data_IF_255386934851
#
_entry.id   IF_255386934851
#
_cell.length_a   1.000
_cell.length_b   1.000
_cell.length_c   1.000
_cell.angle_alpha   90.00
_cell.angle_beta   90.00
_cell.angle_gamma   90.00
#
_symmetry.space_group_name_H-M   'P 1'
#
loop_
_entity.id
_entity.type
_entity.pdbx_description
1 polymer ?
#
# COMPACT_ATOMS: atom_id res chain seq x y z
N UNK A 1 21.94 -4.85 1.37
CA UNK A 1 21.52 -3.30 1.65
C UNK A 1 20.76 -3.70 1.11
N UNK A 2 19.60 -2.46 1.04
CA UNK A 2 18.07 -2.14 0.79
C UNK A 2 17.91 -1.12 -0.06
N UNK A 3 16.53 -1.13 -0.90
CA UNK A 3 16.18 0.21 -1.45
C UNK A 3 14.86 -0.01 -0.91
N UNK A 4 14.28 0.77 0.09
CA UNK A 4 13.14 0.17 0.86
C UNK A 4 11.96 1.36 -0.08
N UNK A 5 12.66 2.54 -1.16
CA UNK A 5 11.84 3.19 -1.95
C UNK A 5 11.93 2.45 -3.40
N UNK A 6 12.28 1.30 -3.62
CA UNK A 6 11.90 0.49 -4.75
C UNK A 6 10.27 0.11 -5.03
N UNK A 7 10.25 0.71 -6.39
CA UNK A 7 8.67 0.78 -6.32
C UNK A 7 8.41 -0.02 -7.92
N UNK A 8 7.06 -0.88 -7.75
CA UNK A 8 6.37 -1.55 -9.13
C UNK A 8 5.12 -0.96 -9.42
N UNK A 9 5.25 -0.33 -10.83
CA UNK A 9 4.23 0.13 -11.37
C UNK A 9 2.80 -0.96 -11.52
N UNK A 10 2.15 -1.12 -11.40
CA UNK A 10 0.42 -1.43 -10.89
C UNK A 10 -0.71 -1.06 -11.29
N UNK A 11 -1.31 -0.92 -12.57
CA UNK A 11 -2.23 0.06 -13.28
C UNK A 11 -1.65 1.17 -13.35
N UNK A 12 -2.53 1.95 -12.77
CA UNK A 12 -2.14 3.56 -12.81
C UNK A 12 -1.35 3.27 -11.18
N UNK A 13 -1.28 2.61 -10.37
CA UNK A 13 -0.52 3.06 -8.93
C UNK A 13 0.76 2.89 -8.93
N UNK A 14 1.39 3.15 -8.24
CA UNK A 14 2.67 2.74 -7.87
C UNK A 14 3.28 2.11 -6.46
N UNK A 15 3.15 1.02 -6.15
CA UNK A 15 3.34 0.37 -4.97
C UNK A 15 5.23 0.33 -4.64
N UNK A 16 5.48 1.09 -3.17
CA UNK A 16 6.92 0.81 -2.63
C UNK A 16 6.70 0.00 -1.91
N UNK A 17 6.84 -1.59 -2.02
CA UNK A 17 6.61 -2.15 -1.59
C UNK A 17 8.52 -2.61 -0.70
N UNK A 18 9.65 -2.32 -1.64
CA UNK A 18 10.69 -2.56 -1.51
C UNK A 18 11.79 -3.58 -1.43
N UNK A 19 13.02 -2.96 -1.47
CA UNK A 19 14.17 -4.18 -1.59
C UNK A 19 15.01 -4.72 -1.51
N UNK A 20 15.68 -5.73 -1.24
CA UNK A 20 16.94 -5.97 -0.48
C UNK A 20 18.13 -6.85 -1.16
N UNK A 21 18.92 -6.78 -1.20
CA UNK A 21 19.96 -7.63 -1.58
C UNK A 21 20.89 -8.22 -0.48
N UNK A 22 21.32 -9.53 -0.30
CA UNK A 22 22.34 -10.06 -0.16
C UNK A 22 23.39 -10.37 -0.32
N UNK A 23 24.44 -9.82 0.30
CA UNK A 23 26.03 -9.45 -0.06
C UNK A 23 26.79 -10.84 0.43
N UNK A 24 27.39 -10.75 -0.55
CA UNK A 24 29.07 -11.63 0.29
C UNK A 24 29.83 -11.14 0.74
N UNK A 25 31.12 -11.73 1.11
CA UNK A 25 32.54 -10.81 1.82
C UNK A 25 33.14 -10.44 0.58
N UNK A 26 32.70 -10.24 -0.76
CA UNK A 26 33.06 -9.89 -1.99
C UNK A 26 32.37 -8.80 -2.34
N UNK A 27 31.49 -8.12 -1.71
CA UNK A 27 30.38 -7.73 -1.85
C UNK A 27 29.46 -7.79 -3.35
N UNK A 28 29.94 -9.25 -3.75
CA UNK A 28 28.61 -9.47 -4.53
C UNK A 28 27.27 -9.87 -4.01
N UNK A 29 26.40 -9.49 -5.05
CA UNK A 29 24.50 -10.01 -4.30
C UNK A 29 24.50 -11.49 -4.87
N UNK A 30 24.33 -12.13 -3.51
CA UNK A 30 23.72 -13.34 -3.67
C UNK A 30 22.87 -14.17 -3.74
N UNK A 31 21.79 -13.11 -3.02
CA UNK A 31 20.26 -13.41 -3.22
C UNK A 31 19.81 -11.87 -2.94
N UNK A 32 17.86 -11.87 -3.11
CA UNK A 32 17.03 -10.84 -3.28
C UNK A 32 16.09 -11.50 -2.59
N UNK A 33 15.87 -10.74 -1.87
CA UNK A 33 14.91 -10.32 -0.69
C UNK A 33 13.70 -9.35 -0.76
N UNK A 34 12.82 -10.14 -1.56
CA UNK A 34 11.69 -9.07 -1.84
C UNK A 34 9.89 -9.50 -1.24
N UNK A 35 9.93 -9.94 -0.19
CA UNK A 35 8.79 -10.45 0.58
C UNK A 35 7.22 -10.02 0.50
N UNK A 36 7.13 -8.47 0.66
CA UNK A 36 6.28 -7.94 0.16
C UNK A 36 6.33 -7.26 -1.03
N UNK A 37 6.85 -8.09 -2.05
CA UNK A 37 6.64 -7.52 -3.48
C UNK A 37 5.89 -8.50 -4.06
N UNK A 38 4.16 -8.01 -3.42
CA UNK A 38 2.64 -8.56 -4.15
C UNK A 38 3.03 -8.80 -5.66
N UNK A 39 2.55 -9.67 -6.59
CA UNK A 39 2.15 -9.72 -7.83
C UNK A 39 1.09 -8.29 -7.99
N UNK A 40 1.10 -7.71 -9.00
CA UNK A 40 -0.07 -6.57 -9.22
C UNK A 40 -1.37 -7.42 -9.20
N UNK A 41 -2.51 -6.87 -8.24
CA UNK A 41 -3.41 -7.61 -8.05
C UNK A 41 -4.59 -7.05 -8.95
N UNK A 42 -3.88 -6.26 -10.44
CA UNK A 42 -4.68 -6.03 -11.58
C UNK A 42 -5.02 -7.09 -12.77
N UNK A 43 -5.60 -8.54 -11.68
CA UNK A 43 -6.27 -9.25 -12.09
C UNK A 43 -7.61 -9.73 -12.23
N UNK A 44 -8.04 -8.84 -13.32
CA UNK A 44 -8.97 -8.27 -13.32
C UNK A 44 -9.95 -8.95 -15.10
N UNK A 45 -11.34 -9.51 -14.90
CA UNK A 45 -11.64 -9.65 -16.32
C UNK A 45 -12.72 -8.80 -16.39
N UNK A 46 -12.81 -8.01 -17.43
CA UNK A 46 -13.27 -6.42 -18.35
C UNK A 46 -14.53 -7.37 -19.31
N UNK A 47 -15.58 -7.45 -19.22
CA UNK A 47 -16.19 -7.65 -20.28
C UNK A 47 -17.17 -6.34 -20.45
N UNK A 48 -16.42 -5.37 -21.66
CA UNK A 48 -17.58 -4.19 -22.49
C UNK A 48 -19.10 -5.35 -23.15
N UNK A 49 -20.01 -4.34 -22.76
CA UNK A 49 -21.53 -4.99 -23.37
C UNK A 49 -21.97 -3.52 -24.35
N UNK A 50 -21.89 -3.87 -25.41
CA UNK A 50 -21.96 -2.50 -26.11
C UNK A 50 -23.18 -2.33 -27.17
N UNK A 51 -23.65 -1.29 -27.20
CA UNK A 51 -24.94 -1.42 -28.05
C UNK A 51 -24.35 -1.09 -29.08
N UNK A 52 -25.26 -1.87 -30.53
CA UNK A 52 -24.69 -2.00 -31.92
C UNK A 52 -25.96 -1.14 -32.72
N UNK A 53 -26.84 -1.01 -31.94
CA UNK A 53 -28.23 -0.70 -32.73
C UNK A 53 -28.34 0.67 -33.72
N UNK A 54 -29.31 0.52 -33.92
CA UNK A 54 -29.36 1.87 -35.38
C UNK A 54 -29.18 3.26 -34.78
N UNK A 55 -29.76 3.36 -33.11
CA UNK A 55 -29.52 4.48 -32.45
C UNK A 55 -28.75 5.46 -32.45
N UNK A 56 -27.32 4.61 -32.19
CA UNK A 56 -25.78 4.93 -32.21
C UNK A 56 -25.44 5.26 -33.20
N UNK A 57 -24.90 6.58 -33.16
CA UNK A 57 -24.48 7.24 -34.88
C UNK A 57 -23.53 8.73 -34.10
N UNK A 58 -22.28 8.63 -34.70
CA UNK A 58 -21.34 7.95 -35.45
C UNK A 58 -20.90 6.69 -35.01
N UNK A 59 -20.68 5.54 -35.54
CA UNK A 59 -19.74 4.27 -34.38
C UNK A 59 -18.18 4.59 -34.77
N UNK A 60 -17.79 5.55 -35.31
CA UNK A 60 -16.56 5.72 -34.99
C UNK A 60 -16.25 6.68 -33.82
N UNK A 61 -16.94 7.24 -33.30
CA UNK A 61 -16.84 7.52 -31.67
C UNK A 61 -16.74 6.74 -30.71
N UNK A 62 -17.57 5.37 -30.80
CA UNK A 62 -17.42 4.25 -30.24
C UNK A 62 -16.51 3.59 -30.73
N UNK A 63 -15.61 3.32 -31.22
CA UNK A 63 -14.74 3.03 -31.76
C UNK A 63 -13.31 3.76 -31.24
N UNK A 64 -13.36 4.88 -30.87
CA UNK A 64 -12.21 5.76 -30.62
C UNK A 64 -12.51 5.99 -29.19
N UNK A 65 -13.89 6.01 -28.73
CA UNK A 65 -13.75 5.49 -27.13
C UNK A 65 -13.48 4.10 -26.55
N UNK A 66 -13.62 2.97 -27.40
CA UNK A 66 -13.27 1.53 -26.95
C UNK A 66 -11.20 2.14 -27.20
N UNK A 67 -10.89 2.80 -28.23
CA UNK A 67 -9.50 2.55 -28.30
C UNK A 67 -8.79 3.19 -27.33
N UNK A 68 -9.22 4.24 -27.17
CA UNK A 68 -8.88 5.10 -25.84
C UNK A 68 -8.81 4.62 -24.37
N UNK A 69 -9.98 4.02 -23.71
CA UNK A 69 -10.20 3.20 -22.37
C UNK A 69 -9.65 1.80 -22.69
N UNK A 70 -9.34 0.90 -23.91
CA UNK A 70 -8.60 -0.22 -24.04
C UNK A 70 -7.05 0.26 -24.14
N UNK A 71 -6.42 1.65 -24.43
CA UNK A 71 -5.14 1.64 -24.41
C UNK A 71 -4.43 2.45 -22.65
N UNK A 72 -5.83 2.75 -21.74
CA UNK A 72 -5.45 2.71 -20.61
C UNK A 72 -5.41 1.71 -19.53
N UNK A 73 -5.80 0.25 -20.23
CA UNK A 73 -5.71 -0.90 -19.32
C UNK A 73 -4.35 -1.51 -19.55
N UNK A 74 -3.93 -2.38 -18.42
CA UNK A 74 -2.87 -3.11 -18.69
C UNK A 74 -2.59 -4.31 -18.81
N UNK A 75 -3.45 -5.09 -20.24
CA UNK A 75 -3.91 -6.24 -20.60
C UNK A 75 -2.39 -6.91 -20.66
N UNK A 76 -3.02 -8.18 -20.32
CA UNK A 76 -2.22 -9.51 -20.52
C UNK A 76 -2.30 -10.63 -19.23
N UNK A 77 -1.71 -11.59 -19.97
CA UNK A 77 -2.66 -13.21 -19.22
C UNK A 77 -2.55 -13.35 -17.73
N UNK A 78 -1.49 -12.42 -17.35
CA UNK A 78 -1.54 -12.59 -15.56
C UNK A 78 -2.10 -11.15 -14.90
N UNK A 79 -2.29 -10.57 -15.59
CA UNK A 79 -2.91 -8.91 -15.44
C UNK A 79 -4.51 -8.79 -16.45
N UNK A 80 -4.96 -7.78 -16.60
CA UNK A 80 -6.36 -7.78 -17.46
C UNK A 80 -6.43 -8.25 -18.47
N UNK A 81 -7.70 -9.40 -18.58
CA UNK A 81 -8.21 -9.61 -19.51
C UNK A 81 -9.47 -8.41 -20.00
N UNK A 82 -9.97 -8.54 -21.58
CA UNK A 82 -11.01 -7.92 -22.00
C UNK A 82 -11.36 -8.57 -22.98
N UNK A 83 -13.20 -8.91 -22.89
CA UNK A 83 -13.92 -9.82 -23.56
C UNK A 83 -14.66 -8.44 -24.02
N UNK A 84 -15.73 -8.48 -25.44
CA UNK A 84 -16.30 -7.34 -26.24
C UNK A 84 -17.62 -8.13 -26.46
N UNK A 85 -18.97 -8.01 -26.44
CA UNK A 85 -19.90 -8.45 -26.35
C UNK A 85 -21.31 -6.87 -27.14
N UNK A 86 -20.97 -7.24 -28.61
CA UNK A 86 -21.74 -6.20 -29.43
C UNK A 86 -22.94 -6.91 -29.10
N UNK A 87 -23.95 -5.86 -28.87
CA UNK A 87 -25.88 -6.20 -28.87
C UNK A 87 -26.45 -5.92 -29.65
N UNK A 88 -27.91 -5.73 -30.19
CA UNK A 88 -28.73 -4.98 -30.86
C UNK A 88 -30.15 -5.95 -30.66
N UNK A 89 -30.60 -6.70 -31.91
CA UNK A 89 -31.54 -7.25 -31.92
C UNK A 89 -30.75 -8.95 -31.78
N UNK A 90 -29.60 -8.91 -31.38
CA UNK A 90 -29.48 -10.44 -31.06
C UNK A 90 -27.69 -9.39 -30.41
N UNK A 91 -27.23 -10.43 -29.67
CA UNK A 91 -25.96 -10.30 -28.59
C UNK A 91 -24.50 -11.70 -29.28
N UNK A 92 -23.30 -10.85 -29.37
CA UNK A 92 -22.27 -11.84 -30.18
C UNK A 92 -21.09 -11.32 -29.58
N UNK A 93 -20.41 -12.46 -29.00
CA UNK A 93 -19.07 -11.89 -28.41
C UNK A 93 -18.22 -11.82 -29.61
N UNK A 94 -17.54 -10.43 -29.84
CA UNK A 94 -16.81 -10.04 -30.91
C UNK A 94 -15.34 -10.19 -30.75
N UNK A 95 -15.08 -10.74 -29.24
CA UNK A 95 -14.21 -11.18 -28.99
C UNK A 95 -14.11 -11.72 -27.36
N UNK A 96 -13.48 -12.62 -26.98
CA UNK A 96 -13.55 -13.66 -25.65
C UNK A 96 -12.45 -12.56 -24.79
N UNK A 97 -12.74 -13.40 -23.46
CA UNK A 97 -11.77 -13.06 -22.67
C UNK A 97 -10.20 -13.61 -22.87
N UNK A 98 -9.14 -13.18 -22.67
CA UNK A 98 -7.97 -13.84 -22.83
C UNK A 98 -7.52 -13.99 -24.31
N UNK A 99 -8.38 -13.54 -25.25
CA UNK A 99 -7.82 -13.72 -26.94
C UNK A 99 -6.86 -12.96 -27.41
N UNK A 100 -6.89 -11.61 -26.21
CA UNK A 100 -5.16 -10.79 -26.72
C UNK A 100 -4.53 -10.65 -25.59
N UNK A 101 -3.70 -10.41 -25.75
CA UNK A 101 -2.52 -10.34 -24.61
C UNK A 101 -1.58 -9.37 -24.54
N UNK A 102 -2.31 -8.15 -25.29
CA UNK A 102 -1.59 -6.74 -24.90
C UNK A 102 -2.45 -6.13 -25.72
N UNK A 103 -2.47 -4.58 -24.91
CA UNK A 103 -2.78 -3.42 -25.28
C UNK A 103 -3.04 -2.88 -26.29
N UNK A 104 -1.79 -2.89 -27.72
CA UNK A 104 -1.66 -2.96 -28.49
C UNK A 104 -2.53 -3.88 -29.24
N UNK A 105 -2.86 -5.18 -29.14
CA UNK A 105 -3.28 -5.86 -30.34
C UNK A 105 -5.20 -5.74 -30.15
N UNK A 106 -5.42 -5.48 -28.75
CA UNK A 106 -6.86 -5.36 -28.43
C UNK A 106 -7.20 -3.81 -28.74
N UNK A 107 -6.49 -3.13 -28.43
CA UNK A 107 -6.91 -1.66 -29.82
C UNK A 107 -6.84 -1.29 -30.80
N UNK A 108 -5.97 -2.24 -31.41
CA UNK A 108 -6.19 -2.89 -32.96
C UNK A 108 -7.41 -3.13 -33.40
N UNK A 109 -7.93 -4.63 -32.61
CA UNK A 109 -9.23 -5.11 -32.56
C UNK A 109 -10.56 -4.25 -32.88
N UNK A 110 -10.43 -3.34 -31.82
CA UNK A 110 -10.92 -2.50 -31.45
C UNK A 110 -11.44 -1.30 -32.62
N UNK A 111 -10.64 -0.45 -33.70
CA UNK A 111 -10.40 0.21 -34.60
C UNK A 111 -11.15 -0.14 -35.90
N UNK A 112 -11.27 -1.82 -35.67
CA UNK A 112 -11.89 -2.71 -37.15
C UNK A 112 -13.51 -3.33 -36.75
N UNK A 113 -13.98 -2.83 -35.45
CA UNK A 113 -15.11 -3.57 -34.99
C UNK A 113 -15.85 -2.98 -35.96
N UNK A 114 -16.71 -3.74 -36.67
CA UNK A 114 -18.42 -3.47 -37.59
C UNK A 114 -19.52 -3.13 -36.64
N UNK A 115 -20.48 -1.95 -36.54
CA UNK A 115 -21.59 -2.27 -36.08
C UNK A 115 -22.26 -2.95 -36.56
N UNK A 116 -22.94 -3.79 -35.61
CA UNK A 116 -23.77 -4.83 -35.97
C UNK A 116 -25.23 -4.47 -36.97
N UNK A 117 -25.48 -3.53 -36.54
CA UNK A 117 -27.11 -2.79 -37.12
C UNK A 117 -28.20 -3.63 -36.73
N UNK A 118 -29.26 -2.85 -36.27
CA UNK A 118 -30.08 -3.69 -35.59
C UNK A 118 -31.42 -2.63 -35.23
N UNK A 119 -32.44 -3.06 -35.08
CA UNK A 119 -33.90 -2.14 -34.80
C UNK A 119 -34.53 -1.91 -33.27
N UNK A 120 -33.96 -2.84 -32.45
CA UNK A 120 -33.88 -3.38 -31.55
C UNK A 120 -33.10 -3.09 -30.38
N UNK A 121 -32.77 -2.64 -29.44
CA UNK A 121 -31.92 -2.32 -28.14
C UNK A 121 -31.84 -3.56 -27.14
N UNK A 122 -31.54 -5.00 -27.17
CA UNK A 122 -32.09 -5.80 -26.26
C UNK A 122 -30.69 -5.72 -24.80
N UNK A 123 -31.43 -5.01 -24.12
CA UNK A 123 -30.01 -4.73 -22.98
C UNK A 123 -30.19 -5.71 -22.32
N UNK A 124 -31.63 -6.27 -21.68
CA UNK A 124 -31.62 -7.21 -20.70
C UNK A 124 -30.71 -8.74 -21.15
N UNK A 125 -30.83 -9.17 -22.00
CA UNK A 125 -30.66 -10.28 -22.89
C UNK A 125 -28.79 -10.32 -23.17
N UNK A 126 -28.41 -9.19 -23.15
CA UNK A 126 -27.00 -8.75 -23.33
C UNK A 126 -26.26 -8.90 -22.04
N UNK A 127 -27.06 -7.96 -21.12
CA UNK A 127 -26.26 -8.38 -19.74
C UNK A 127 -26.12 -9.83 -19.12
N UNK A 128 -27.59 -10.63 -19.23
CA UNK A 128 -27.80 -11.75 -18.94
C UNK A 128 -26.50 -12.63 -19.63
N UNK A 129 -26.16 -12.47 -21.13
CA UNK A 129 -25.41 -13.25 -21.75
C UNK A 129 -23.96 -12.83 -21.16
N UNK A 130 -23.80 -11.58 -21.13
CA UNK A 130 -22.34 -11.25 -20.57
C UNK A 130 -21.97 -11.97 -18.87
N UNK A 131 -23.01 -12.55 -18.24
CA UNK A 131 -22.79 -12.38 -16.91
C UNK A 131 -22.77 -14.10 -17.25
N UNK A 132 -23.68 -14.65 -17.90
CA UNK A 132 -23.25 -16.27 -18.31
C UNK A 132 -22.35 -17.20 -19.09
N UNK A 133 -22.26 -16.21 -20.11
CA UNK A 133 -21.47 -16.83 -21.10
C UNK A 133 -20.11 -16.08 -21.22
N UNK A 134 -20.06 -14.63 -21.00
CA UNK A 134 -18.69 -14.11 -21.18
C UNK A 134 -17.89 -13.91 -20.45
N UNK A 135 -18.15 -14.14 -19.07
CA UNK A 135 -17.54 -14.27 -18.01
C UNK A 135 -17.26 -15.89 -17.68
N UNK A 136 -17.08 -17.01 -18.69
CA UNK A 136 -17.41 -17.91 -18.49
C UNK A 136 -15.91 -19.08 -18.50
N UNK A 137 -15.28 -19.90 -17.63
CA UNK A 137 -14.33 -20.72 -18.13
C UNK A 137 -14.21 -21.18 -19.52
N UNK A 138 -15.01 -21.26 -19.96
CA UNK A 138 -15.29 -21.61 -21.72
C UNK A 138 -14.43 -20.83 -22.63
N UNK A 139 -15.04 -19.84 -22.27
CA UNK A 139 -14.66 -18.12 -23.09
C UNK A 139 -13.14 -17.37 -22.22
N UNK A 140 -12.77 -18.18 -21.84
CA UNK A 140 -11.27 -17.50 -20.54
C UNK A 140 -11.52 -17.06 -19.93
N UNK A 141 -12.83 -16.72 -18.95
CA UNK A 141 -13.31 -16.37 -17.70
C UNK A 141 -12.71 -16.95 -16.53
N UNK A 142 -11.68 -16.40 -16.02
CA UNK A 142 -10.75 -17.04 -15.05
C UNK A 142 -12.03 -16.58 -12.67
N UNK A 143 -11.56 -17.38 -12.54
CA UNK A 143 -12.40 -17.37 -11.43
C UNK A 143 -12.08 -17.21 -10.13
N UNK A 144 -10.49 -16.96 -10.08
CA UNK A 144 -9.99 -16.09 -8.68
C UNK A 144 -9.34 -14.76 -9.42
N UNK A 145 -10.78 -13.63 -10.48
CA UNK A 145 -10.08 -12.26 -11.15
C UNK A 145 -11.44 -12.18 -10.55
N UNK A 146 -11.33 -10.66 -9.88
CA UNK A 146 -11.94 -9.16 -9.87
C UNK A 146 -13.40 -9.25 -11.81
N UNK A 147 -14.40 -9.67 -12.06
CA UNK A 147 -15.15 -9.66 -12.72
C UNK A 147 -16.06 -8.19 -13.00
N UNK A 148 -15.70 -7.01 -13.72
CA UNK A 148 -16.05 -5.86 -14.39
C UNK A 148 -17.09 -5.89 -15.46
N UNK A 149 -18.30 -5.81 -15.52
CA UNK A 149 -18.95 -5.39 -16.93
C UNK A 149 -18.95 -3.95 -17.24
N UNK A 150 -18.71 -3.24 -18.50
CA UNK A 150 -19.35 -2.15 -18.69
C UNK A 150 -20.02 -1.76 -19.72
N UNK A 151 -21.60 -1.47 -19.21
CA UNK A 151 -22.70 -1.72 -20.26
C UNK A 151 -22.81 -0.02 -20.93
N UNK A 152 -22.35 -0.08 -22.35
CA UNK A 152 -22.77 1.35 -22.95
C UNK A 152 -23.69 1.33 -24.75
N UNK A 153 -24.67 2.17 -23.84
CA UNK A 153 -26.02 2.60 -24.78
C UNK A 153 -26.67 4.26 -24.77
N UNK A 154 -27.45 4.39 -25.64
CA UNK A 154 -28.00 5.30 -26.15
C UNK A 154 -29.10 4.97 -26.22
N UNK A 155 -30.32 4.36 -25.74
CA UNK A 155 -31.70 3.64 -26.04
C UNK A 155 -32.11 2.98 -24.67
N UNK A 156 -33.09 3.49 -23.97
CA UNK A 156 -34.03 2.60 -23.56
C UNK A 156 -34.84 1.17 -23.92
N UNK A 157 -34.30 0.31 -22.77
CA UNK A 157 -34.46 -1.35 -23.41
C UNK A 157 -35.49 -1.68 -23.61
N UNK A 158 -35.40 -2.47 -24.83
CA UNK A 158 -37.11 -3.42 -25.28
C UNK A 158 -37.04 -4.62 -24.65
N UNK A 159 -36.44 -5.18 -24.35
CA UNK A 159 -36.59 -5.99 -23.09
C UNK A 159 -36.20 -5.56 -21.25
N UNK A 160 -36.78 -4.56 -21.08
CA UNK A 160 -36.72 -3.74 -19.96
C UNK A 160 -37.40 -4.63 -18.61
N UNK A 161 -38.11 -5.48 -18.92
CA UNK A 161 -39.13 -5.77 -17.81
C UNK A 161 -38.53 -7.73 -17.53
N UNK A 162 -37.18 -8.02 -18.46
CA UNK A 162 -35.47 -8.54 -18.16
C UNK A 162 -35.12 -8.57 -17.30
N UNK A 163 -34.55 -7.36 -17.08
CA UNK A 163 -33.78 -6.79 -16.36
C UNK A 163 -33.47 -6.84 -14.99
N UNK A 164 -34.71 -7.15 -14.61
CA UNK A 164 -34.55 -7.95 -12.92
C UNK A 164 -33.86 -9.52 -12.79
N UNK A 165 -34.26 -10.19 -13.68
CA UNK A 165 -33.45 -11.85 -13.85
C UNK A 165 -31.94 -11.35 -14.59
N UNK A 166 -32.04 -10.64 -15.52
CA UNK A 166 -30.41 -10.49 -15.85
C UNK A 166 -29.36 -9.92 -14.66
N UNK A 167 -29.79 -8.82 -13.85
CA UNK A 167 -28.76 -8.46 -12.92
C UNK A 167 -28.56 -9.26 -11.73
N UNK A 168 -29.92 -10.19 -11.46
CA UNK A 168 -29.77 -11.53 -10.27
C UNK A 168 -28.90 -12.21 -10.40
N UNK A 169 -28.47 -12.55 -11.84
CA UNK A 169 -27.94 -13.70 -12.22
C UNK A 169 -26.13 -12.93 -12.61
N UNK A 170 -26.08 -11.61 -12.86
CA UNK A 170 -25.16 -10.73 -12.47
C UNK A 170 -24.39 -10.53 -11.05
N UNK A 171 -25.15 -10.74 -10.01
CA UNK A 171 -24.83 -10.33 -8.39
C UNK A 171 -24.49 -11.61 -7.85
N UNK A 172 -25.61 -12.42 -7.83
CA UNK A 172 -25.11 -14.33 -7.75
C UNK A 172 -23.60 -14.42 -8.48
N UNK A 173 -22.81 -13.78 -9.35
CA UNK A 173 -21.42 -14.02 -9.83
C UNK A 173 -20.65 -13.06 -9.29
N UNK A 174 -21.05 -12.08 -8.65
CA UNK A 174 -19.98 -11.09 -7.77
C UNK A 174 -19.57 -10.57 -9.37
N UNK A 175 -20.07 -9.88 -10.31
CA UNK A 175 -20.23 -8.68 -11.27
C UNK A 175 -20.44 -7.56 -10.74
N UNK A 176 -19.44 -7.01 -11.01
CA UNK A 176 -19.52 -5.35 -10.63
C UNK A 176 -19.68 -4.41 -11.89
N UNK A 177 -20.90 -3.72 -12.22
CA UNK A 177 -21.09 -3.30 -13.50
C UNK A 177 -21.13 -1.71 -13.22
N UNK A 178 -20.51 -1.09 -13.84
CA UNK A 178 -20.73 0.52 -14.37
C UNK A 178 -21.51 0.57 -15.62
N UNK A 179 -22.48 1.69 -15.76
CA UNK A 179 -23.11 2.05 -16.85
C UNK A 179 -23.04 3.32 -17.10
N UNK A 180 -22.83 3.62 -18.58
CA UNK A 180 -22.33 4.61 -19.35
C UNK A 180 -24.13 5.08 -20.36
N UNK A 181 -24.66 6.00 -19.88
CA UNK A 181 -25.83 6.51 -20.58
C UNK A 181 -25.32 7.89 -21.72
N UNK A 182 -26.02 7.24 -23.27
CA UNK A 182 -25.67 8.73 -24.57
C UNK A 182 -26.41 9.42 -24.19
N UNK A 183 -26.76 10.31 -23.98
CA UNK A 183 -27.85 11.48 -24.41
C UNK A 183 -28.05 11.56 -25.65
N UNK A 184 -27.04 11.30 -26.58
CA UNK A 184 -27.13 11.83 -28.02
C UNK A 184 -28.41 11.79 -28.96
N UNK A 185 -28.93 10.81 -28.78
CA UNK A 185 -30.09 10.67 -29.54
C UNK A 185 -31.49 10.95 -28.75
N UNK A 186 -31.31 11.39 -27.74
CA UNK A 186 -32.54 11.92 -26.89
C UNK A 186 -32.19 13.62 -27.25
N UNK A 187 -31.29 14.13 -27.18
CA UNK A 187 -31.30 15.63 -27.35
C UNK A 187 -31.18 16.36 -28.65
N UNK A 188 -30.43 15.07 -29.61
CA UNK A 188 -31.15 15.44 -31.07
C UNK A 188 -32.83 15.43 -31.30
N UNK A 189 -33.35 15.02 -30.48
CA UNK A 189 -34.91 14.72 -30.84
C UNK A 189 -35.72 15.74 -29.97
N UNK A 190 -35.45 16.34 -29.22
CA UNK A 190 -35.57 17.40 -27.83
C UNK A 190 -36.92 16.36 -26.78
N UNK A 191 -36.69 14.84 -27.10
CA UNK A 191 -37.25 13.84 -25.79
C UNK A 191 -36.26 14.30 -24.67
N UNK A 192 -37.09 13.56 -23.89
CA UNK A 192 -37.07 14.00 -22.36
C UNK A 192 -36.64 12.70 -21.41
N UNK A 193 -35.14 12.49 -21.67
CA UNK A 193 -34.22 11.41 -20.54
C UNK A 193 -34.59 10.91 -19.23
N UNK A 194 -35.53 11.33 -18.44
CA UNK A 194 -35.41 10.82 -17.27
C UNK A 194 -36.02 9.25 -16.93
N UNK A 195 -36.66 8.36 -18.09
CA UNK A 195 -36.73 7.36 -18.03
C UNK A 195 -35.78 6.27 -18.07
N UNK A 196 -35.03 7.06 -19.43
CA UNK A 196 -33.97 6.07 -19.97
C UNK A 196 -32.86 6.38 -18.54
N UNK A 197 -32.26 7.51 -18.26
CA UNK A 197 -30.98 7.91 -16.85
C UNK A 197 -31.69 6.66 -15.62
N UNK A 198 -32.91 6.66 -15.68
CA UNK A 198 -33.45 5.76 -14.28
C UNK A 198 -33.18 4.15 -14.78
N UNK A 199 -33.31 3.56 -16.13
CA UNK A 199 -33.32 2.68 -16.59
C UNK A 199 -31.00 2.17 -16.48
N UNK A 200 -30.23 2.83 -16.67
CA UNK A 200 -29.14 2.87 -16.70
C UNK A 200 -28.47 2.66 -15.40
N UNK A 201 -29.33 3.84 -14.85
CA UNK A 201 -28.92 3.74 -13.07
C UNK A 201 -29.03 2.21 -12.53
N UNK A 202 -30.24 2.01 -12.73
CA UNK A 202 -30.55 0.26 -12.53
C UNK A 202 -29.76 -0.56 -12.84
N UNK A 203 -28.89 -0.13 -13.79
CA UNK A 203 -28.03 -1.35 -14.61
C UNK A 203 -26.61 -1.49 -13.72
N UNK A 204 -26.49 -0.39 -13.67
CA UNK A 204 -25.58 -0.14 -12.58
C UNK A 204 -25.19 -0.83 -11.01
N UNK A 205 -23.54 -1.03 -10.56
CA UNK A 205 -23.98 -1.45 -9.05
C UNK A 205 -24.02 -0.05 -8.06
N UNK A 206 -24.33 -0.42 -6.98
CA UNK A 206 -24.39 0.71 -5.81
C UNK A 206 -23.06 0.97 -5.55
N UNK A 207 -22.38 1.95 -5.05
CA UNK A 207 -23.97 3.48 -5.34
C UNK A 207 -23.43 4.24 -6.53
N UNK A 208 -24.72 4.68 -7.10
CA UNK A 208 -24.75 5.41 -8.77
C UNK A 208 -23.82 6.46 -8.58
N UNK A 209 -23.17 6.68 -7.83
CA UNK A 209 -22.13 8.30 -8.03
C UNK A 209 -20.54 7.53 -8.17
N UNK A 210 -20.68 6.06 -8.00
CA UNK A 210 -19.77 5.71 -8.50
C UNK A 210 -19.36 5.01 -10.35
N UNK A 211 -20.20 4.38 -10.05
CA UNK A 211 -20.85 3.33 -11.22
C UNK A 211 -21.55 3.83 -12.64
N UNK A 212 -22.39 4.59 -12.12
CA UNK A 212 -22.81 5.38 -13.00
C UNK A 212 -22.19 6.42 -13.92
N UNK A 213 -22.37 6.86 -15.28
CA UNK A 213 -22.11 7.93 -15.83
C UNK A 213 -23.08 8.19 -17.29
N UNK A 214 -23.17 9.55 -17.44
CA UNK A 214 -23.82 10.00 -18.77
C UNK A 214 -23.26 10.92 -19.02
N UNK A 215 -23.40 10.60 -20.65
CA UNK A 215 -22.61 11.47 -21.58
C UNK A 215 -23.90 12.31 -22.86
N UNK A 216 -23.18 13.48 -23.08
CA UNK A 216 -24.47 14.51 -23.67
C UNK A 216 -24.08 13.77 -25.12
N UNK A 217 -23.10 13.13 -25.67
CA UNK A 217 -23.37 12.82 -26.98
C UNK A 217 -22.51 11.92 -27.07
N UNK A 218 -21.90 10.81 -28.02
CA UNK A 218 -21.25 10.06 -28.56
C UNK A 218 -19.61 10.60 -28.46
N UNK A 219 -19.43 11.76 -28.70
CA UNK A 219 -17.95 12.06 -28.72
C UNK A 219 -17.47 12.43 -27.24
N UNK A 220 -17.98 12.98 -26.33
CA UNK A 220 -18.55 12.93 -25.04
C UNK A 220 -17.90 12.06 -24.15
N UNK A 221 -18.21 10.16 -24.89
CA UNK A 221 -17.51 9.35 -24.13
C UNK A 221 -15.97 9.22 -24.03
N UNK A 222 -15.37 10.17 -24.90
CA UNK A 222 -13.66 10.27 -24.52
C UNK A 222 -13.44 11.28 -23.63
N UNK A 223 -14.52 11.99 -23.04
CA UNK A 223 -14.16 12.46 -21.55
C UNK A 223 -14.22 11.87 -20.51
N UNK A 224 -14.93 11.31 -20.34
CA UNK A 224 -15.23 10.20 -19.63
C UNK A 224 -14.38 9.27 -18.84
N UNK A 225 -13.19 9.00 -20.44
CA UNK A 225 -12.20 8.00 -20.43
C UNK A 225 -11.37 7.94 -19.33
N UNK A 226 -10.66 8.96 -18.64
CA UNK A 226 -9.90 8.96 -17.11
C UNK A 226 -10.68 8.78 -16.19
N UNK A 227 -11.81 9.59 -15.66
CA UNK A 227 -12.75 9.54 -14.82
C UNK A 227 -13.01 7.99 -14.65
N UNK A 228 -13.76 6.95 -15.64
CA UNK A 228 -13.89 5.75 -15.67
C UNK A 228 -12.55 4.79 -15.24
N UNK A 229 -11.38 5.08 -16.44
CA UNK A 229 -9.87 4.80 -15.54
C UNK A 229 -9.89 4.73 -14.19
N UNK A 230 -9.62 5.60 -13.71
CA UNK A 230 -8.89 6.22 -12.30
C UNK A 230 -9.88 5.61 -11.58
N UNK A 231 -11.42 5.51 -11.60
CA UNK A 231 -12.32 4.99 -10.70
C UNK A 231 -12.17 3.08 -10.79
N UNK A 232 -11.77 3.00 -12.10
CA UNK A 232 -11.54 0.88 -11.98
C UNK A 232 -10.47 0.76 -11.46
N UNK A 233 -9.24 1.67 -11.60
CA UNK A 233 -8.10 1.14 -10.38
C UNK A 233 -8.02 1.58 -9.23
N UNK A 234 -9.09 2.50 -8.45
CA UNK A 234 -8.68 3.28 -7.42
C UNK A 234 -9.85 1.95 -6.71
N UNK A 235 -10.39 1.01 -7.23
CA UNK A 235 -11.05 0.04 -6.56
C UNK A 235 -9.53 -1.06 -5.72
N UNK A 236 -8.35 -1.41 -6.47
CA UNK A 236 -7.40 -2.03 -5.95
C UNK A 236 -6.67 -1.63 -4.48
N UNK A 237 -6.98 -0.25 -3.91
CA UNK A 237 -6.54 0.12 -2.67
C UNK A 237 -8.33 0.75 -1.51
N UNK A 238 -9.14 0.05 -1.49
CA UNK A 238 -10.51 0.63 -0.88
C UNK A 238 -11.26 -0.93 -0.44
N UNK A 239 -10.51 -1.87 -0.17
CA UNK A 239 -11.34 -2.63 1.30
C UNK A 239 -12.13 -1.92 1.98
N UNK A 240 -13.63 -2.03 2.45
CA UNK A 240 -14.08 -0.93 3.32
C UNK A 240 -14.04 -0.15 4.22
N UNK A 241 -14.85 0.75 4.79
CA UNK A 241 -14.15 1.84 5.79
C UNK A 241 -13.62 0.93 6.68
N UNK A 242 -13.92 0.13 7.23
CA UNK A 242 -12.81 -0.35 8.49
C UNK A 242 -12.02 -1.49 8.25
N UNK A 243 -11.33 -1.53 6.94
CA UNK A 243 -10.35 -2.24 6.30
C UNK A 243 -9.04 -1.17 6.41
N UNK A 244 -7.94 -1.79 6.05
CA UNK A 244 -6.63 -0.95 5.62
C UNK A 244 -7.13 -0.64 4.19
N UNK A 245 -6.81 0.25 4.03
CA UNK A 245 -6.75 0.44 2.06
C UNK A 245 -5.18 0.20 1.99
N UNK A 246 -4.35 0.01 2.48
CA UNK A 246 -3.05 -0.51 2.10
C UNK A 246 -2.36 -1.57 3.22
N UNK A 247 -2.25 -3.03 2.84
CA UNK A 247 -1.44 -4.05 3.74
C UNK A 247 -0.25 -3.88 3.78
N UNK A 248 0.52 -4.39 2.07
CA UNK A 248 1.66 -4.20 2.38
C UNK A 248 2.17 -4.09 0.66
N UNK A 249 1.59 -3.58 0.50
CA UNK A 249 1.72 -2.78 -1.10
C UNK A 249 2.61 -1.43 -1.16
N UNK A 250 2.63 -0.70 0.29
CA UNK A 250 3.33 0.10 0.75
C UNK A 250 4.38 -0.13 1.78
N UNK A 251 4.68 -1.17 1.95
CA UNK A 251 5.17 -1.89 3.17
C UNK A 251 6.94 -0.96 3.44
N UNK A 252 7.61 -0.58 2.47
CA UNK A 252 8.72 -0.19 2.18
C UNK A 252 9.72 -1.18 3.27
N UNK A 253 10.04 -2.23 2.68
CA UNK A 253 10.78 -2.99 3.82
C UNK A 253 12.31 -2.63 3.53
N UNK A 254 12.96 -2.98 4.82
CA UNK A 254 14.36 -2.68 4.94
C UNK A 254 14.71 -1.15 4.64
N UNK A 255 13.20 -0.49 5.52
CA UNK A 255 13.28 1.22 6.06
C UNK A 255 14.32 1.54 7.04
N UNK A 256 14.59 0.03 8.34
CA UNK A 256 15.64 -0.06 8.66
C UNK A 256 16.06 -1.80 8.71
N UNK A 257 17.12 -1.68 9.26
CA UNK A 257 17.67 -3.43 8.90
C UNK A 257 18.31 -3.81 10.39
N UNK A 258 18.43 -4.79 11.32
CA UNK A 258 19.34 -5.14 12.23
C UNK A 258 19.22 -7.00 12.25
N UNK A 259 20.61 -6.54 12.37
CA UNK A 259 21.52 -8.23 11.91
C UNK A 259 20.98 -8.80 13.28
N UNK A 260 20.48 -10.10 13.22
CA UNK A 260 20.52 -11.47 14.22
C UNK A 260 21.37 -12.33 14.46
N UNK A 261 21.53 -13.24 15.44
CA UNK A 261 21.90 -14.73 15.22
C UNK A 261 21.83 -15.13 14.08
N UNK A 262 20.77 -15.70 14.22
CA UNK A 262 19.93 -16.47 13.13
C UNK A 262 19.04 -16.28 12.21
N UNK A 263 19.47 -14.23 11.66
CA UNK A 263 18.08 -13.71 10.83
C UNK A 263 18.49 -12.78 10.63
N UNK A 264 17.37 -11.88 9.95
CA UNK A 264 17.43 -10.16 9.83
C UNK A 264 16.32 -10.02 10.66
N UNK A 265 16.13 -8.78 11.13
CA UNK A 265 14.94 -7.80 11.59
C UNK A 265 14.82 -7.16 10.26
N UNK A 266 13.84 -6.89 9.55
CA UNK A 266 13.14 -5.14 8.53
C UNK A 266 12.25 -4.94 9.30
N UNK A 267 12.53 -3.69 9.21
CA UNK A 267 11.69 -2.46 9.45
C UNK A 267 10.43 -2.24 8.20
N UNK A 268 9.45 -1.93 8.33
CA UNK A 268 8.46 -1.62 7.14
C UNK A 268 7.52 -0.65 7.74
N UNK A 269 7.75 0.36 7.25
CA UNK A 269 6.98 2.19 7.85
C UNK A 269 5.74 1.93 7.42
N UNK A 270 5.33 1.84 6.19
CA UNK A 270 4.48 1.45 5.25
C UNK A 270 3.33 0.78 5.42
N UNK A 271 3.77 -0.43 5.98
CA UNK A 271 2.52 -1.53 6.20
C UNK A 271 1.63 -0.92 7.00
N UNK A 272 0.36 -1.01 6.69
CA UNK A 272 -1.03 -1.27 7.34
C UNK A 272 -1.14 0.23 7.38
N UNK A 273 -1.39 1.09 6.32
CA UNK A 273 -1.49 2.23 6.03
C UNK A 273 -0.92 3.33 6.85
N UNK A 274 0.20 3.06 6.88
CA UNK A 274 1.40 3.91 7.45
C UNK A 274 1.69 3.90 9.00
N UNK A 275 0.68 2.86 9.90
CA UNK A 275 0.84 2.05 11.16
C UNK A 275 2.06 1.39 11.39
N UNK A 276 3.11 0.67 10.28
CA UNK A 276 4.13 0.35 10.47
C UNK A 276 4.31 -1.02 10.98
N UNK A 277 5.16 -1.72 10.23
CA UNK A 277 5.58 -2.85 11.05
C UNK A 277 6.96 -3.73 10.82
N UNK A 278 7.24 -4.49 11.55
CA UNK A 278 8.09 -5.45 11.24
C UNK A 278 8.64 -6.89 10.36
N UNK A 279 9.44 -7.72 9.98
CA UNK A 279 9.79 -8.69 9.35
C UNK A 279 10.80 -9.69 10.19
N UNK A 280 10.51 -10.39 10.38
CA UNK A 280 11.87 -11.38 10.60
C UNK A 280 12.13 -12.59 9.58
N UNK A 281 13.15 -12.30 8.96
CA UNK A 281 13.79 -13.56 7.95
C UNK A 281 15.12 -14.58 8.86
N UNK A 282 14.21 -15.45 9.32
CA UNK A 282 16.06 -16.32 10.18
C UNK A 282 15.82 -17.98 9.44
N UNK A 283 16.54 -18.73 9.78
CA UNK A 283 16.83 -20.00 9.79
C UNK A 283 15.28 -20.40 9.87
N UNK A 284 14.13 -20.26 10.94
CA UNK A 284 13.53 -21.05 11.44
C UNK A 284 11.92 -20.49 10.01
N UNK A 285 12.21 -19.56 9.43
CA UNK A 285 11.77 -19.00 8.46
C UNK A 285 11.38 -17.63 8.21
N UNK A 286 9.87 -16.87 7.43
CA UNK A 286 9.47 -15.93 7.47
C UNK A 286 8.41 -15.81 8.32
N UNK A 287 8.99 -14.68 9.18
CA UNK A 287 7.77 -14.14 10.24
C UNK A 287 6.94 -12.68 9.75
N UNK A 288 5.94 -12.67 9.62
CA UNK A 288 5.19 -10.79 9.27
C UNK A 288 3.59 -11.04 10.21
N UNK A 289 4.25 -10.25 11.25
CA UNK A 289 2.86 -10.21 12.50
C UNK A 289 1.58 -9.73 11.15
N UNK A 290 0.81 -10.07 11.39
CA UNK A 290 -0.47 -9.19 10.92
C UNK A 290 -0.66 -7.94 11.77
N UNK A 291 -1.70 -7.20 10.85
CA UNK A 291 -1.42 -5.96 12.16
C UNK A 291 -2.38 -5.94 13.21
N UNK A 292 -3.33 -6.62 13.59
CA UNK A 292 -3.64 -7.11 14.94
C UNK A 292 -2.59 -7.40 15.68
N UNK A 293 -1.64 -7.81 15.36
CA UNK A 293 -0.59 -8.23 16.51
C UNK A 293 -0.46 -6.99 17.38
N UNK A 294 -0.43 -5.84 16.86
CA UNK A 294 0.11 -4.64 17.35
C UNK A 294 -1.12 -3.99 17.46
N UNK A 295 -2.58 -4.21 17.78
CA UNK A 295 -3.58 -3.28 17.70
C UNK A 295 -3.81 -2.94 19.02
N UNK A 296 -2.99 -3.91 20.30
CA UNK A 296 -2.97 -3.21 21.38
C UNK A 296 -2.41 -1.88 21.99
N UNK A 297 -1.24 -1.53 20.73
CA UNK A 297 -0.73 -0.69 20.50
C UNK A 297 -0.56 0.76 19.61
N UNK A 298 -1.51 0.04 19.01
CA UNK A 298 -1.67 1.06 17.49
C UNK A 298 -3.16 1.26 16.77
N UNK A 299 -3.96 1.34 17.72
CA UNK A 299 -5.77 0.64 17.84
C UNK A 299 -6.10 1.38 16.56
N UNK A 300 -7.31 0.72 16.33
CA UNK A 300 -7.34 1.17 14.47
C UNK A 300 -8.50 2.69 14.63
N UNK A 301 -8.41 3.16 15.64
CA UNK A 301 -9.01 4.78 16.00
C UNK A 301 -7.51 5.96 15.71
N UNK A 302 -6.85 5.44 15.50
CA UNK A 302 -5.39 5.59 14.91
C UNK A 302 -5.03 5.78 14.00
N UNK A 303 -5.55 4.45 12.86
CA UNK A 303 -5.24 4.23 11.37
C UNK A 303 -4.88 5.49 10.64
N UNK A 304 -5.01 6.17 10.71
CA UNK A 304 -4.59 7.31 9.47
C UNK A 304 -3.36 8.58 10.59
N UNK A 305 -3.15 7.81 11.60
CA UNK A 305 -1.86 8.83 12.23
C UNK A 305 -0.62 8.51 11.22
N UNK A 306 -0.48 7.47 10.74
CA UNK A 306 0.99 6.88 10.15
C UNK A 306 1.99 7.17 10.80
N UNK A 307 1.99 6.38 11.93
CA UNK A 307 2.94 6.33 13.27
C UNK A 307 4.19 5.63 12.69
N UNK A 308 4.33 5.10 11.35
CA UNK A 308 5.79 4.39 11.09
C UNK A 308 6.33 3.44 12.18
N UNK A 309 5.79 2.75 12.98
CA UNK A 309 6.59 1.30 13.24
C UNK A 309 7.65 1.00 12.75
N UNK A 310 8.54 0.67 13.04
CA UNK A 310 9.62 -0.20 11.71
C UNK A 310 10.49 0.66 11.44
N UNK A 311 10.83 2.03 11.64
CA UNK A 311 11.31 3.26 11.43
C UNK A 311 13.05 2.78 11.94
N UNK A 312 13.33 2.48 13.09
CA UNK A 312 13.97 1.67 13.47
C UNK A 312 14.01 0.76 14.39
N UNK A 313 14.87 -0.13 14.47
CA UNK A 313 14.71 -1.74 14.76
C UNK A 313 16.08 -1.83 15.71
N UNK A 314 15.91 -2.86 16.29
CA UNK A 314 17.26 -3.48 17.41
C UNK A 314 16.27 -4.68 17.54
N UNK A 315 17.58 -5.68 18.65
CA UNK A 315 16.89 -6.48 19.33
C UNK A 315 17.90 -6.16 20.70
N UNK A 316 17.28 -6.88 21.94
CA UNK A 316 17.92 -6.94 23.28
C UNK A 316 18.52 -8.47 23.60
N UNK A 317 19.26 -8.69 24.16
CA UNK A 317 19.87 -10.21 24.66
C UNK A 317 19.28 -9.77 26.37
N UNK A 318 18.31 -10.59 27.11
CA UNK A 318 18.28 -10.80 28.40
C UNK A 318 19.08 -11.70 29.24
N UNK A 319 19.09 -11.71 30.48
CA UNK A 319 19.67 -12.89 31.11
C UNK A 319 18.96 -14.28 30.94
N UNK A 320 19.75 -15.26 30.66
CA UNK A 320 19.15 -16.23 30.22
C UNK A 320 18.81 -16.61 28.81
N UNK A 321 19.48 -15.96 27.59
CA UNK A 321 19.38 -15.89 26.55
C UNK A 321 18.04 -15.51 25.47
N UNK A 322 17.40 -14.94 26.25
CA UNK A 322 15.80 -14.63 26.11
C UNK A 322 15.85 -13.59 25.08
N UNK A 323 15.36 -13.43 24.16
CA UNK A 323 15.14 -12.21 23.23
C UNK A 323 14.03 -11.46 22.78
N UNK A 324 14.35 -9.94 22.84
CA UNK A 324 13.64 -8.98 22.91
C UNK A 324 13.42 -8.52 21.39
N UNK A 325 12.82 -8.35 20.60
CA UNK A 325 12.85 -7.48 19.47
C UNK A 325 12.33 -5.76 20.29
N UNK A 326 13.48 -4.51 19.25
CA UNK A 326 12.54 -3.36 19.94
C UNK A 326 12.17 -2.89 18.31
N UNK A 327 11.34 -1.84 18.34
CA UNK A 327 10.68 -1.68 17.11
C UNK A 327 10.31 -0.06 17.05
N UNK A 328 10.34 1.32 16.71
CA UNK A 328 10.23 2.60 16.74
C UNK A 328 9.28 2.90 15.79
N UNK A 329 8.53 3.80 16.27
CA UNK A 329 7.31 4.12 16.14
C UNK A 329 7.42 5.68 15.63
N UNK A 330 8.07 6.77 15.67
CA UNK A 330 8.62 7.94 15.79
C UNK A 330 7.69 8.88 15.90
N UNK A 331 6.71 8.96 14.67
CA UNK A 331 5.14 9.40 14.32
C UNK A 331 3.99 8.97 15.18
N UNK A 332 4.10 8.67 16.79
CA UNK A 332 2.88 7.98 17.43
C UNK A 332 2.49 9.15 17.93
N UNK A 333 0.95 9.24 17.62
CA UNK A 333 0.73 10.35 17.93
C UNK A 333 1.45 11.93 18.26
N UNK A 334 2.38 11.85 16.96
CA UNK A 334 2.77 12.97 16.78
C UNK A 334 4.44 13.36 18.29
N UNK A 335 4.34 12.25 19.24
CA UNK A 335 5.14 12.58 19.97
C UNK A 335 6.23 11.12 20.14
N UNK A 336 6.23 10.22 18.99
CA UNK A 336 7.09 8.50 18.71
C UNK A 336 6.42 8.12 19.81
N UNK A 337 7.17 6.46 20.19
CA UNK A 337 6.98 5.66 20.68
C UNK A 337 7.99 4.41 19.89
N UNK A 338 8.54 3.37 21.37
CA UNK A 338 9.34 2.58 20.92
C UNK A 338 8.59 1.53 21.87
N UNK A 339 8.64 0.45 20.80
CA UNK A 339 7.77 -1.06 21.69
C UNK A 339 9.53 -1.84 21.58
N UNK A 340 9.37 -2.81 22.77
CA UNK A 340 9.78 -3.86 23.05
C UNK A 340 8.97 -5.34 22.96
N UNK A 341 9.64 -5.82 22.29
CA UNK A 341 8.35 -7.19 22.54
C UNK A 341 9.07 -8.78 21.99
N UNK A 342 7.88 -9.93 21.68
CA UNK A 342 8.29 -11.26 22.12
C UNK A 342 7.76 -11.20 20.51
N UNK A 343 8.10 -12.19 19.31
CA UNK A 343 7.21 -12.42 18.25
C UNK A 343 7.77 -13.88 18.40
N UNK A 344 6.35 -14.95 18.22
CA UNK A 344 6.62 -16.82 18.14
C UNK A 344 6.59 -16.31 16.50
N UNK A 345 7.15 -18.08 16.04
CA UNK A 345 6.83 -18.48 14.50
C UNK A 345 5.46 -18.24 14.25
N UNK A 346 4.66 -18.18 14.52
CA UNK A 346 2.70 -17.69 14.32
C UNK A 346 2.65 -16.48 14.00
N UNK A 347 3.58 -15.54 14.45
CA UNK A 347 3.32 -14.29 13.84
C UNK A 347 2.71 -13.40 15.33
N UNK A 348 2.77 -14.07 16.10
CA UNK A 348 2.25 -13.71 17.25
C UNK A 348 2.91 -12.50 18.39
N UNK A 349 2.54 -11.52 18.26
CA UNK A 349 3.35 -10.41 19.38
C UNK A 349 2.75 -10.38 20.45
N UNK A 350 4.20 -10.55 21.32
CA UNK A 350 3.58 -10.04 22.98
C UNK A 350 4.09 -9.50 22.92
N UNK A 351 4.22 -7.68 23.53
CA UNK A 351 4.13 -6.85 23.96
C UNK A 351 5.18 -7.14 25.45
N UNK A 352 6.34 -7.11 25.72
CA UNK A 352 6.89 -6.40 27.07
C UNK A 352 6.89 -5.61 27.56
N UNK A 353 6.81 -4.20 26.70
CA UNK A 353 6.75 -3.06 27.09
C UNK A 353 6.74 -2.25 25.95
N UNK A 354 5.97 -0.82 26.36
CA UNK A 354 5.67 0.42 25.24
C UNK A 354 6.63 1.57 26.07
N UNK A 355 6.76 2.07 25.35
CA UNK A 355 7.74 3.79 25.71
C UNK A 355 7.51 4.93 24.87
N UNK A 356 6.55 5.75 25.20
CA UNK A 356 5.77 7.28 24.88
C UNK A 356 6.56 8.32 24.85
N UNK A 357 7.24 9.04 23.57
CA UNK A 357 7.65 10.29 23.97
C UNK A 357 7.23 11.17 24.53
N UNK A 358 7.56 12.43 25.42
CA UNK A 358 6.76 13.20 26.00
C UNK A 358 6.51 14.68 25.05
N UNK A 359 7.37 14.70 24.51
CA UNK A 359 6.99 16.05 23.60
C UNK A 359 6.37 15.63 21.93
N UNK A 360 5.85 16.61 21.60
CA UNK A 360 5.07 16.68 20.35
C UNK A 360 6.71 16.99 19.18
N UNK A 361 6.64 16.14 18.05
CA UNK A 361 7.61 16.65 16.84
C UNK A 361 9.01 16.22 17.92
N UNK A 362 8.94 15.36 18.99
CA UNK A 362 10.67 15.20 19.08
C UNK A 362 11.04 13.91 18.12
N UNK A 363 10.31 13.34 17.81
CA UNK A 363 10.53 11.73 16.61
C UNK A 363 11.31 11.06 17.92
N UNK A 364 10.89 10.95 18.90
CA UNK A 364 11.19 9.97 19.67
C UNK A 364 10.63 8.70 19.11
N UNK A 365 12.33 7.73 19.33
CA UNK A 365 12.11 6.76 18.63
C UNK A 365 12.67 6.22 17.20
N UNK A 366 13.17 7.17 16.70
CA UNK A 366 13.84 7.68 15.13
C UNK A 366 14.98 7.11 15.28
N UNK A 367 15.40 6.77 16.47
CA UNK A 367 16.78 5.62 16.19
C UNK A 367 17.25 4.69 17.52
N UNK A 368 17.18 3.46 17.90
CA UNK A 368 17.59 2.98 18.71
C UNK A 368 18.97 2.00 18.68
N UNK A 369 19.96 1.91 19.69
CA UNK A 369 21.33 1.39 19.57
C UNK A 369 20.96 0.33 21.07
N UNK A 370 21.42 -0.71 20.99
CA UNK A 370 21.43 -1.69 22.40
C UNK A 370 22.67 -1.99 22.34
N UNK A 371 23.21 -2.02 23.70
CA UNK A 371 24.39 -2.30 23.84
C UNK A 371 24.88 -3.42 25.49
N UNK A 372 25.57 -4.30 25.03
CA UNK A 372 26.45 -4.90 26.11
C UNK A 372 27.64 -4.41 26.35
N UNK A 373 27.35 -3.89 27.66
CA UNK A 373 28.65 -2.75 28.32
C UNK A 373 29.47 -3.76 28.99
N UNK A 374 29.50 -4.49 29.79
CA UNK A 374 30.51 -5.47 30.02
C UNK A 374 31.07 -6.82 29.18
N UNK A 375 30.14 -7.18 28.30
CA UNK A 375 30.89 -7.89 27.28
C UNK A 375 30.12 -9.48 27.64
N UNK A 376 29.80 -9.80 28.64
CA UNK A 376 28.74 -10.55 29.53
C UNK A 376 27.70 -11.35 27.82
N UNK A 377 27.43 -10.67 27.23
CA UNK A 377 26.42 -11.10 26.22
C UNK A 377 25.29 -10.67 26.73
N UNK A 378 24.66 -10.01 27.32
CA UNK A 378 23.66 -9.27 27.85
C UNK A 378 23.77 -7.61 27.50
N UNK A 379 22.41 -7.48 26.88
CA UNK A 379 22.13 -6.37 26.65
C UNK A 379 21.67 -5.33 28.09
N UNK A 380 23.08 -4.50 28.53
CA UNK A 380 22.75 -3.65 29.46
C UNK A 380 22.10 -2.70 29.29
N UNK A 381 22.10 -1.62 28.38
CA UNK A 381 21.64 -0.53 28.09
C UNK A 381 20.94 -0.45 26.58
N UNK A 382 19.60 0.64 26.70
CA UNK A 382 19.15 0.26 25.51
C UNK A 382 19.16 2.16 25.52
N UNK A 383 19.66 2.54 24.44
CA UNK A 383 19.65 4.07 23.66
C UNK A 383 18.66 4.12 23.39
N UNK A 384 17.41 5.26 23.13
CA UNK A 384 16.60 5.55 22.03
C UNK A 384 17.15 7.38 21.88
N UNK A 385 16.90 7.55 20.81
CA UNK A 385 16.84 8.77 20.28
C UNK A 385 15.38 9.71 20.37
N UNK A 386 15.53 11.08 20.26
CA UNK A 386 14.71 12.08 20.10
C UNK A 386 15.18 13.41 19.14
N UNK A 387 15.70 13.31 18.31
CA UNK A 387 16.60 14.23 17.36
C UNK A 387 15.87 15.51 17.23
N UNK A 388 14.62 15.50 17.30
CA UNK A 388 14.25 16.67 16.74
C UNK A 388 13.19 17.51 18.56
N UNK A 389 14.21 16.91 19.61
CA UNK A 389 13.51 17.39 21.10
C UNK A 389 13.76 19.06 21.20
N UNK A 390 12.86 19.67 21.23
CA UNK A 390 13.40 21.16 21.40
C UNK A 390 13.25 21.64 22.49
N UNK A 391 14.00 22.06 23.46
CA UNK A 391 14.71 22.93 25.07
C UNK A 391 14.37 24.13 24.79
N UNK A 392 13.18 24.53 25.17
CA UNK A 392 13.37 25.84 25.53
C UNK A 392 13.91 26.98 26.23
N UNK A 393 13.60 28.40 26.26
CA UNK A 393 14.87 29.23 26.08
C UNK A 393 15.08 29.10 27.62
N UNK A 394 16.20 28.92 28.49
CA UNK A 394 16.74 29.46 29.76
C UNK A 394 16.61 27.77 30.06
N UNK A 395 16.32 26.99 29.71
CA UNK A 395 16.39 25.26 30.23
C UNK A 395 17.55 24.71 29.98
N UNK A 396 18.40 23.96 30.72
CA UNK A 396 19.64 23.21 30.13
C UNK A 396 18.89 21.68 29.14
N UNK A 397 19.62 21.79 28.29
CA UNK A 397 19.28 20.75 27.14
C UNK A 397 19.14 19.17 28.19
N UNK A 398 17.70 18.66 28.44
CA UNK A 398 16.86 17.92 29.00
C UNK A 398 16.24 17.50 28.03
N UNK A 399 15.40 16.14 27.89
CA UNK A 399 16.24 14.86 27.75
C UNK A 399 15.97 13.45 26.60
N UNK A 400 16.45 12.81 26.28
CA UNK A 400 15.60 11.47 26.06
C UNK A 400 15.85 10.42 27.01
N UNK A 401 14.01 9.93 27.69
CA UNK A 401 14.39 8.95 28.87
C UNK A 401 14.63 7.80 27.86
N UNK A 402 15.42 7.01 28.96
CA UNK A 402 15.60 5.23 29.11
C UNK A 402 14.72 4.91 29.89
N UNK A 403 14.31 3.62 29.21
CA UNK A 403 12.82 2.59 30.04
C UNK A 403 12.80 1.90 29.35
N UNK A 404 13.22 0.29 29.99
CA UNK A 404 12.81 -1.03 29.61
C UNK A 404 12.06 -1.45 30.96
N UNK A 405 12.55 -2.76 31.39
CA UNK A 405 12.70 -3.35 32.08
C UNK A 405 14.16 -2.96 33.33
N UNK A 406 14.96 -1.72 32.48
CA UNK A 406 15.73 -0.40 32.73
C UNK A 406 14.79 0.31 33.84
N UNK A 407 15.23 0.40 34.69
CA UNK A 407 14.98 2.10 35.77
C UNK A 407 15.67 3.11 34.81
N UNK A 408 14.92 4.07 34.41
CA UNK A 408 15.38 5.05 33.77
C UNK A 408 16.89 5.23 34.51
N UNK A 409 18.12 5.22 33.33
CA UNK A 409 19.09 5.35 34.24
C UNK A 409 20.07 6.25 34.11
N UNK A 410 19.76 7.56 33.15
CA UNK A 410 20.19 9.17 33.13
C UNK A 410 19.49 9.61 31.64
N UNK A 411 20.37 10.17 31.47
CA UNK A 411 20.29 11.00 29.64
C UNK A 411 21.96 11.24 29.00
N UNK A 412 22.14 11.25 28.22
CA UNK A 412 23.18 11.32 27.70
C UNK A 412 23.06 13.31 27.32
N UNK A 413 24.26 13.76 27.81
CA UNK A 413 24.35 15.62 27.41
C UNK A 413 25.13 15.82 26.18
N UNK A 414 25.11 16.74 25.47
CA UNK A 414 25.75 17.37 24.17
C UNK A 414 25.73 18.92 24.93
N UNK A 415 26.93 19.51 24.42
CA UNK A 415 27.69 20.65 24.96
C UNK A 415 26.42 21.36 25.15
N UNK A 416 26.68 22.80 26.15
CA UNK A 416 25.37 23.89 26.91
C UNK A 416 24.73 24.25 25.65
N UNK A 417 25.19 24.71 24.51
CA UNK A 417 24.35 25.23 23.29
C UNK A 417 23.87 24.42 22.29
N UNK A 418 23.44 23.74 21.79
CA UNK A 418 22.98 22.34 20.31
C UNK A 418 21.66 23.17 20.19
N UNK A 419 21.08 24.17 19.94
CA UNK A 419 20.04 24.68 19.27
C UNK A 419 19.74 24.07 18.04
N UNK A 420 18.81 22.94 17.79
CA UNK A 420 18.08 22.32 16.51
C UNK A 420 19.88 21.37 15.90
N UNK A 421 20.70 21.25 16.59
CA UNK A 421 21.49 19.98 16.31
C UNK A 421 21.20 18.52 15.82
N UNK A 422 20.25 18.49 16.16
CA UNK A 422 20.08 17.16 16.13
C UNK A 422 20.99 15.84 16.79
N UNK A 423 21.08 16.24 17.70
CA UNK A 423 21.64 14.99 18.23
C UNK A 423 21.07 14.01 19.29
N UNK A 424 21.59 12.68 18.32
CA UNK A 424 21.10 11.29 18.54
C UNK A 424 20.41 10.96 17.79
N UNK A 425 20.78 11.86 16.31
CA UNK A 425 20.27 11.56 14.52
C UNK A 425 21.02 9.97 13.78
N UNK A 426 21.93 9.88 14.84
CA UNK A 426 22.89 8.39 14.62
C UNK A 426 23.50 8.21 16.28
N UNK A 427 23.05 6.47 16.12
CA UNK A 427 23.98 6.31 17.65
C UNK A 427 24.64 5.04 16.87
N UNK A 428 25.79 4.41 17.78
CA UNK A 428 26.61 3.33 17.58
C UNK A 428 26.97 2.93 18.75
N UNK A 429 27.04 1.58 19.48
CA UNK A 429 27.70 1.34 20.03
C UNK A 429 29.27 0.66 19.27
N UNK A 430 30.31 1.14 20.27
CA UNK A 430 31.81 1.17 19.49
C UNK A 430 32.19 0.16 20.88
N UNK A 431 33.53 -0.69 20.51
CA UNK A 431 34.46 -1.46 21.59
C UNK A 431 34.97 -0.61 22.30
N UNK A 432 35.60 -0.58 23.49
CA UNK A 432 35.85 -0.47 24.28
C UNK A 432 37.35 0.85 23.87
N UNK A 433 37.13 2.27 24.03
CA UNK A 433 38.20 3.50 22.95
C UNK A 433 38.68 3.55 24.63
N UNK A 434 38.67 3.30 25.40
CA UNK A 434 39.52 3.96 26.46
C UNK A 434 40.67 2.86 27.28
N UNK A 435 40.35 1.44 27.04
CA UNK A 435 40.91 0.17 27.66
C UNK A 435 40.39 0.30 29.11
N UNK A 436 39.45 0.69 29.55
CA UNK A 436 38.85 0.14 31.05
C UNK A 436 37.98 -0.87 31.26
N UNK A 437 37.82 -1.90 30.31
CA UNK A 437 37.23 -3.08 30.22
C UNK A 437 35.58 -3.14 29.71
N UNK A 438 35.15 -1.30 29.31
CA UNK A 438 33.81 -1.72 28.96
C UNK A 438 33.24 -0.77 27.96
N UNK A 439 32.05 -1.59 27.26
CA UNK A 439 32.06 -1.00 25.85
C UNK A 439 31.39 0.41 25.91
N UNK A 440 31.68 1.97 24.73
CA UNK A 440 31.86 2.75 24.79
C UNK A 440 30.55 2.95 23.53
N UNK A 441 29.73 4.22 23.59
CA UNK A 441 28.43 4.87 22.65
C UNK A 441 29.33 6.28 22.14
N UNK A 442 28.92 5.73 20.84
CA UNK A 442 28.88 7.66 19.82
C UNK A 442 27.86 7.71 19.86
N UNK A 443 27.62 9.37 19.53
CA UNK A 443 26.36 9.84 19.37
C UNK A 443 26.76 10.86 18.53
N UNK A 444 25.87 10.87 16.92
CA UNK A 444 25.97 12.19 16.07
C UNK A 444 24.85 13.55 16.36
N UNK A 445 25.21 14.42 16.15
CA UNK A 445 24.65 15.96 15.99
C UNK A 445 24.50 16.23 14.43
N UNK A 446 24.40 15.87 13.48
CA UNK A 446 24.69 16.48 12.24
C UNK A 446 24.55 18.01 11.56
N UNK A 447 23.59 18.60 12.92
CA UNK A 447 23.23 19.96 12.23
C UNK A 447 23.84 20.64 13.17
N UNK A 448 24.47 20.40 14.30
CA UNK A 448 25.29 21.17 14.96
C UNK A 448 26.55 22.08 14.58
N UNK A 449 26.92 23.36 15.34
CA UNK A 449 27.71 24.26 14.74
C UNK A 449 27.17 24.91 13.25
N UNK A 450 26.31 25.04 13.28
CA UNK A 450 25.38 25.65 12.03
C UNK A 450 25.63 24.04 10.66
N UNK A 451 25.06 23.66 11.06
CA UNK A 451 25.58 22.40 9.85
C UNK A 451 26.87 21.84 9.58
N UNK A 452 27.90 22.12 10.50
CA UNK A 452 29.12 21.12 10.14
C UNK A 452 29.03 19.84 11.10
N UNK A 453 27.87 19.68 11.86
CA UNK A 453 28.00 18.39 12.46
C UNK A 453 28.96 17.95 14.05
N UNK A 454 28.59 17.43 14.53
CA UNK A 454 29.50 17.16 15.60
C UNK A 454 28.99 15.44 15.97
N UNK A 455 29.94 14.77 16.38
CA UNK A 455 30.52 13.39 17.07
C UNK A 455 30.55 13.55 18.54
N UNK A 456 29.97 12.47 19.49
CA UNK A 456 30.07 12.63 21.33
C UNK A 456 30.54 11.43 21.78
N UNK A 457 31.76 11.07 22.00
CA UNK A 457 32.59 10.03 22.68
C UNK A 457 31.59 9.96 24.08
N UNK A 458 30.76 8.64 24.84
CA UNK A 458 30.50 8.65 25.75
C UNK A 458 30.80 7.53 26.30
N UNK A 459 31.59 7.48 27.50
CA UNK A 459 32.11 5.87 28.00
C UNK A 459 31.44 4.79 28.78
N UNK A 460 31.79 3.63 28.81
CA UNK A 460 31.24 2.71 29.36
C UNK A 460 31.38 2.76 31.07
N UNK A 461 30.61 2.00 31.84
CA UNK A 461 31.02 1.97 32.99
C UNK A 461 30.25 0.47 33.78
N UNK A 462 29.87 0.34 34.94
CA UNK A 462 29.49 -1.24 35.07
C UNK A 462 27.79 -1.04 35.32
N UNK A 463 27.19 -1.68 33.99
CA UNK A 463 25.66 -1.99 33.91
C UNK A 463 25.34 -0.79 32.63
N UNK A 464 26.18 0.34 32.76
CA UNK A 464 25.34 1.84 32.24
C UNK A 464 26.44 2.60 31.27
N UNK A 465 26.32 4.01 30.92
CA UNK A 465 26.86 4.82 29.85
C UNK A 465 27.15 6.15 30.76
N UNK A 466 27.97 6.49 31.13
CA UNK A 466 28.56 7.78 31.44
C UNK A 466 27.28 9.08 30.56
N UNK A 467 26.93 10.07 31.65
CA UNK A 467 26.03 10.69 31.05
C UNK A 467 26.82 12.62 30.39
N UNK A 468 27.68 12.72 30.67
CA UNK A 468 28.68 13.38 29.95
C UNK A 468 29.65 13.08 29.09
N UNK A 469 29.58 13.39 28.01
CA UNK A 469 30.94 13.14 26.64
C UNK A 469 31.76 13.44 26.93
N UNK A 470 33.05 12.71 26.49
CA UNK A 470 34.37 12.71 27.08
C UNK A 470 35.38 13.18 25.83
N UNK A 471 34.93 13.08 24.67
CA UNK A 471 35.20 13.58 23.26
C UNK A 471 34.20 14.10 22.62
#
# INVERSE_FOLDING_TARGET
>A
ACAPLWSQTCGTSVFSTGICARLDGDLQPVGTIAPTAQRCSTYMDIVIVLDGSNSIYPWYEVQNFLSNILSKFFIGPGQIQVGLLQYGEQAVHEWELGRYHTAEEVVEAAKNISRQEGRETRTAFAIHRACTEAFSPERGGRADATRLMIVVTDGESHDGEELPEALAECEKRNVTRYAIAVLGHYLRRQQDPEDFIREIKYIASDPDEKYFFNVTDEAALNDIVDALGDRIFSLEGTHGYNESSFELEMAQIGFSIHLLEDGILFGMVGAYDWDGAVLEESGRGRIIPPRKAFEKEFPLELKNHAAYLGYAVSSLRLPGGQRLYVAGAPRFQHKGKVILFEMATTGTVTVAQALTGEQIGSYFGSEVCALDVDGDGVTDVLLVAAPMYLALWGTKGHPVPPQRLLAPSGTLHADKKPQDSRFGYAMAAVPDLNHDGFSDAVVGAPLEDGHRGAVYVYHGAPGTLLPHYKQ
#
